data_IF_631365480089
#
_entry.id   IF_631365480089
#
_cell.length_a   1.000
_cell.length_b   1.000
_cell.length_c   1.000
_cell.angle_alpha   90.00
_cell.angle_beta   90.00
_cell.angle_gamma   90.00
#
_symmetry.space_group_name_H-M   'P 1'
#
loop_
_entity.id
_entity.type
_entity.pdbx_description
1 polymer ?
#
# COMPACT_ATOMS: atom_id res chain seq x y z
N UNK A 1 -7.36 2.14 3.61
CA UNK A 1 -7.18 0.37 3.12
C UNK A 1 -7.13 0.58 1.82
N UNK A 2 -6.38 -0.71 1.13
CA UNK A 2 -6.81 -1.21 -0.32
C UNK A 2 -8.23 -1.54 -0.52
N UNK A 3 -9.17 -0.60 -0.78
CA UNK A 3 -10.16 -1.67 -0.94
C UNK A 3 -10.66 0.18 -1.29
N UNK A 4 -11.71 -0.45 -2.79
CA UNK A 4 -12.81 0.49 -3.15
C UNK A 4 -14.10 0.38 -2.43
N UNK A 5 -14.30 1.01 -2.60
CA UNK A 5 -16.00 1.42 -1.82
C UNK A 5 -16.87 2.45 -3.19
N UNK A 6 -17.50 1.34 -3.63
CA UNK A 6 -18.31 2.38 -4.82
C UNK A 6 -19.61 2.33 -4.23
N UNK A 7 -20.09 3.39 -3.84
CA UNK A 7 -21.42 3.13 -3.63
C UNK A 7 -22.67 3.93 -4.29
N UNK A 8 -23.90 3.19 -3.83
CA UNK A 8 -24.98 3.30 -4.83
C UNK A 8 -26.14 3.57 -3.87
N UNK A 9 -27.17 3.52 -4.50
CA UNK A 9 -28.47 4.14 -3.62
C UNK A 9 -29.11 2.72 -3.19
N UNK A 10 -28.81 1.95 -3.20
CA UNK A 10 -28.99 1.01 -2.21
C UNK A 10 -27.84 -0.20 -1.69
N UNK A 11 -26.69 0.43 -1.70
CA UNK A 11 -25.82 -0.33 -0.96
C UNK A 11 -24.12 -0.05 -1.39
N UNK A 12 -22.86 -0.93 -1.23
CA UNK A 12 -22.01 -0.35 -1.18
C UNK A 12 -21.54 -0.98 -1.38
N UNK A 13 -20.53 -1.92 -3.14
CA UNK A 13 -19.62 -2.85 -3.58
C UNK A 13 -18.29 -2.24 -2.38
N UNK A 14 -17.70 -3.42 -2.50
CA UNK A 14 -16.94 -3.92 -1.70
C UNK A 14 -16.00 -4.42 -2.26
N UNK A 15 -14.24 -3.65 -3.14
CA UNK A 15 -13.57 -4.15 -3.89
C UNK A 15 -12.05 -4.40 -3.25
N UNK A 16 -11.27 -5.21 -3.52
CA UNK A 16 -10.21 -5.80 -3.19
C UNK A 16 -9.56 -6.31 -4.03
N UNK A 17 -8.90 -5.74 -4.51
CA UNK A 17 -8.09 -6.27 -5.89
C UNK A 17 -6.81 -7.13 -5.57
N UNK A 18 -6.53 -7.91 -4.54
CA UNK A 18 -5.56 -8.69 -3.84
C UNK A 18 -3.99 -8.05 -4.81
N UNK A 19 -3.21 -8.81 -5.08
CA UNK A 19 -1.89 -9.02 -5.59
C UNK A 19 -1.95 -8.42 -6.92
N UNK A 20 -2.80 -9.36 -7.61
CA UNK A 20 -2.42 -9.19 -9.08
C UNK A 20 -3.95 -8.63 -9.84
N UNK A 21 -4.95 -8.32 -9.11
CA UNK A 21 -6.02 -7.83 -9.41
C UNK A 21 -6.14 -6.33 -9.94
N UNK A 22 -7.14 -6.26 -11.30
CA UNK A 22 -6.98 -4.90 -11.72
C UNK A 22 -8.40 -4.53 -12.20
N UNK A 23 -8.74 -3.45 -12.25
CA UNK A 23 -10.12 -3.17 -13.11
C UNK A 23 -9.46 -2.02 -13.97
N UNK A 24 -10.11 -2.59 -15.61
CA UNK A 24 -9.90 -1.70 -16.49
C UNK A 24 -11.41 -1.66 -17.04
N UNK A 25 -11.44 -0.37 -17.62
CA UNK A 25 -12.29 -0.27 -18.65
C UNK A 25 -12.37 -0.21 -19.83
N UNK A 26 -13.25 -1.42 -20.78
CA UNK A 26 -12.71 -2.10 -22.20
C UNK A 26 -14.60 -1.48 -22.57
N UNK A 27 -14.16 -1.86 -24.04
CA UNK A 27 -15.23 -2.07 -24.62
C UNK A 27 -16.40 -2.94 -24.27
N UNK A 28 -17.94 -2.69 -24.56
CA UNK A 28 -18.57 -3.88 -24.73
C UNK A 28 -18.84 -5.17 -24.92
N UNK A 29 -18.33 -5.39 -26.09
CA UNK A 29 -18.14 -6.30 -27.00
C UNK A 29 -17.10 -6.83 -26.78
N UNK A 30 -15.69 -6.78 -25.59
CA UNK A 30 -14.57 -7.12 -25.71
C UNK A 30 -14.28 -9.15 -25.30
N UNK A 31 -13.42 -9.44 -25.51
CA UNK A 31 -13.62 -10.76 -25.47
C UNK A 31 -13.05 -11.21 -24.01
N UNK A 32 -13.98 -12.01 -23.46
CA UNK A 32 -13.35 -12.34 -22.21
C UNK A 32 -11.85 -13.29 -22.28
N UNK A 33 -11.35 -12.89 -21.22
CA UNK A 33 -9.79 -13.88 -21.48
C UNK A 33 -9.91 -14.91 -19.77
N UNK A 34 -9.11 -15.63 -19.86
CA UNK A 34 -8.98 -17.08 -18.90
C UNK A 34 -8.92 -16.60 -17.34
N UNK A 35 -8.71 -15.30 -17.01
CA UNK A 35 -8.17 -14.41 -15.91
C UNK A 35 -9.21 -13.38 -15.51
N UNK A 36 -10.55 -13.31 -16.33
CA UNK A 36 -11.37 -12.21 -16.24
C UNK A 36 -12.50 -12.56 -15.46
N UNK A 37 -13.08 -12.34 -14.25
CA UNK A 37 -13.92 -12.91 -13.05
C UNK A 37 -15.21 -11.95 -13.58
N UNK A 38 -15.20 -10.89 -13.74
CA UNK A 38 -16.78 -10.42 -12.77
C UNK A 38 -16.39 -8.42 -14.09
N UNK A 39 -17.45 -8.47 -15.18
CA UNK A 39 -17.87 -7.13 -15.97
C UNK A 39 -18.86 -6.49 -15.29
N UNK A 40 -18.64 -5.17 -14.95
CA UNK A 40 -19.65 -4.28 -13.97
C UNK A 40 -20.39 -4.12 -15.76
N UNK A 41 -21.49 -3.58 -16.09
CA UNK A 41 -21.99 -3.41 -17.01
C UNK A 41 -22.61 -1.81 -16.95
N UNK A 42 -22.38 -1.00 -17.40
CA UNK A 42 -23.20 0.51 -16.96
C UNK A 42 -24.14 0.62 -18.19
N UNK A 43 -25.51 0.58 -18.35
CA UNK A 43 -26.55 0.99 -19.27
C UNK A 43 -26.21 -0.37 -20.13
N UNK A 44 -27.41 -0.12 -21.84
CA UNK A 44 -26.88 -1.17 -22.75
C UNK A 44 -25.72 -1.21 -23.46
N UNK A 45 -25.19 -0.01 -23.81
CA UNK A 45 -24.46 0.58 -25.25
C UNK A 45 -23.28 0.97 -24.20
N UNK A 46 -22.88 0.83 -22.50
CA UNK A 46 -22.02 1.59 -22.45
C UNK A 46 -20.37 1.05 -22.14
N UNK A 47 -19.19 0.81 -22.08
CA UNK A 47 -18.28 0.20 -21.89
C UNK A 47 -18.13 -0.66 -20.29
N UNK A 48 -17.37 -1.46 -20.32
CA UNK A 48 -17.77 -2.29 -18.94
C UNK A 48 -16.53 -2.04 -18.45
N UNK A 49 -16.63 -2.28 -16.70
CA UNK A 49 -15.53 -2.37 -16.20
C UNK A 49 -15.24 -3.46 -16.15
N UNK A 50 -14.20 -4.16 -16.46
CA UNK A 50 -13.79 -5.81 -16.49
C UNK A 50 -12.79 -5.70 -14.78
N UNK A 51 -13.07 -6.48 -14.40
CA UNK A 51 -12.68 -7.32 -13.09
C UNK A 51 -11.72 -8.42 -13.45
N UNK A 52 -10.11 -8.78 -13.73
CA UNK A 52 -9.25 -9.23 -13.88
C UNK A 52 -8.13 -9.79 -12.72
N UNK A 53 -8.43 -11.10 -12.04
CA UNK A 53 -7.33 -11.32 -11.50
C UNK A 53 -6.56 -12.93 -11.59
N UNK A 54 -5.37 -12.67 -12.13
CA UNK A 54 -4.98 -14.28 -12.52
C UNK A 54 -4.85 -15.24 -10.99
N UNK A 55 -4.54 -14.63 -9.39
CA UNK A 55 -4.12 -15.49 -8.26
C UNK A 55 -5.17 -15.52 -8.14
N UNK A 56 -6.57 -14.95 -7.44
CA UNK A 56 -7.73 -15.08 -7.15
C UNK A 56 -7.91 -14.50 -5.66
N UNK A 57 -6.62 -13.48 -5.17
CA UNK A 57 -6.68 -13.28 -4.30
C UNK A 57 -7.34 -11.98 -3.79
N UNK A 58 -8.28 -11.48 -4.60
CA UNK A 58 -8.68 -10.21 -4.59
C UNK A 58 -10.44 -10.64 -4.37
N UNK A 59 -11.68 -9.60 -3.77
CA UNK A 59 -12.74 -9.66 -3.71
C UNK A 59 -13.76 -8.66 -3.55
N UNK A 60 -14.79 -9.14 -4.53
CA UNK A 60 -16.20 -8.42 -4.81
C UNK A 60 -17.07 -8.79 -3.93
N UNK A 61 -17.70 -8.19 -2.82
CA UNK A 61 -18.89 -7.79 -2.03
C UNK A 61 -19.41 -6.92 -2.01
N UNK A 62 -20.71 -7.15 -1.56
CA UNK A 62 -21.78 -5.99 -1.21
C UNK A 62 -22.50 -6.14 -0.22
N UNK A 63 -22.96 -5.26 0.36
CA UNK A 63 -23.37 -4.77 1.63
C UNK A 63 -24.42 -3.67 1.56
N UNK A 64 -25.45 -3.84 2.44
CA UNK A 64 -26.46 -2.79 2.38
C UNK A 64 -26.01 -1.71 3.65
N UNK A 65 -25.63 -2.36 4.38
CA UNK A 65 -25.08 -1.70 5.98
C UNK A 65 -24.04 -0.54 5.58
N UNK A 66 -23.57 0.05 6.86
CA UNK A 66 -22.67 0.70 6.48
C UNK A 66 -21.51 -0.30 6.59
N UNK A 67 -20.35 0.09 5.31
CA UNK A 67 -19.38 -0.45 4.86
C UNK A 67 -18.25 -0.98 5.76
N UNK A 68 -18.09 0.39 6.61
CA UNK A 68 -17.24 0.34 7.79
C UNK A 68 -16.86 -0.74 9.39
N UNK A 69 -18.96 -1.15 9.13
CA UNK A 69 -18.89 -2.16 9.66
C UNK A 69 -18.61 -3.74 9.60
N UNK A 70 -18.54 -3.65 8.08
CA UNK A 70 -18.03 -4.79 7.83
C UNK A 70 -17.00 -5.60 8.20
N UNK A 71 -16.67 -6.66 8.73
CA UNK A 71 -15.46 -7.74 9.30
C UNK A 71 -14.04 -7.59 8.74
N UNK A 72 -14.05 -6.91 7.47
CA UNK A 72 -13.05 -6.47 7.11
C UNK A 72 -12.42 -5.32 6.45
N UNK A 73 -13.18 -4.30 7.53
CA UNK A 73 -13.15 -2.89 7.25
C UNK A 73 -13.12 -2.42 9.20
N UNK A 74 -13.54 -2.91 9.77
CA UNK A 74 -13.93 -2.31 11.26
C UNK A 74 -13.11 -2.67 12.23
N UNK A 75 -12.24 -3.08 11.75
CA UNK A 75 -10.54 -3.23 12.41
C UNK A 75 -9.62 -2.18 11.77
N UNK A 76 -9.81 -1.72 10.90
CA UNK A 76 -8.70 -1.41 10.48
C UNK A 76 -8.35 0.55 10.95
N UNK A 77 -6.95 0.43 10.72
CA UNK A 77 -6.38 1.83 11.35
C UNK A 77 -6.86 2.69 11.05
N UNK A 78 -6.17 4.27 11.01
CA UNK A 78 -6.75 5.40 10.03
C UNK A 78 -6.10 5.08 9.19
N UNK A 79 -6.38 5.94 8.03
CA UNK A 79 -5.88 6.40 6.68
C UNK A 79 -4.67 6.80 6.64
N UNK A 80 -3.26 7.01 6.15
CA UNK A 80 -2.37 7.76 6.30
C UNK A 80 -2.02 9.25 6.15
N UNK A 81 -2.74 10.00 5.68
CA UNK A 81 -3.13 11.11 4.92
C UNK A 81 -3.85 11.97 5.96
N UNK A 82 -4.68 11.19 6.53
CA UNK A 82 -5.83 11.56 7.49
C UNK A 82 -4.82 12.33 9.03
N UNK A 83 -5.49 13.80 9.66
CA UNK A 83 -4.99 13.60 10.97
C UNK A 83 -4.32 12.94 11.95
N UNK A 84 -5.76 12.12 12.17
CA UNK A 84 -5.95 11.22 13.36
C UNK A 84 -4.34 10.19 13.39
N UNK A 85 -3.60 9.97 11.70
CA UNK A 85 -2.72 9.61 11.97
C UNK A 85 -1.48 10.41 11.83
N UNK A 86 -0.82 10.72 13.08
CA UNK A 86 0.36 11.59 13.42
C UNK A 86 1.54 11.04 14.32
N UNK A 87 2.39 11.66 14.68
CA UNK A 87 3.37 11.32 15.93
C UNK A 87 2.97 10.66 16.79
N UNK A 88 2.03 11.24 18.08
CA UNK A 88 1.98 11.05 18.95
C UNK A 88 0.82 9.96 19.04
N UNK A 89 -0.05 9.61 17.77
CA UNK A 89 -0.54 8.53 17.72
C UNK A 89 0.07 7.36 17.67
N UNK A 90 1.41 7.30 16.55
CA UNK A 90 2.13 6.49 16.21
C UNK A 90 3.20 6.18 17.71
N UNK A 91 3.73 7.20 18.07
CA UNK A 91 4.73 6.69 19.33
C UNK A 91 3.57 5.86 20.06
N UNK A 92 2.55 6.04 20.67
CA UNK A 92 1.84 5.09 21.74
C UNK A 92 1.68 4.00 21.28
N UNK A 93 0.94 4.16 20.37
CA UNK A 93 1.64 2.41 19.55
C UNK A 93 2.65 1.54 19.82
N UNK A 94 3.40 2.24 19.06
CA UNK A 94 5.07 1.54 19.53
C UNK A 94 5.41 1.23 21.09
N UNK A 95 4.54 1.87 22.28
CA UNK A 95 4.67 1.48 23.37
C UNK A 95 5.00 0.07 23.61
N UNK A 96 5.45 -0.65 24.09
CA UNK A 96 5.48 -2.37 24.62
C UNK A 96 5.53 -3.32 23.35
N UNK A 97 5.69 -2.69 21.90
CA UNK A 97 6.03 -3.72 21.30
C UNK A 97 7.07 -3.64 20.96
N UNK A 98 6.93 -5.28 20.47
CA UNK A 98 8.71 -5.94 20.59
C UNK A 98 9.08 -6.23 19.46
N UNK A 99 8.06 -6.23 17.97
CA UNK A 99 8.27 -6.39 16.88
C UNK A 99 8.88 -5.14 16.13
N UNK A 100 9.41 -5.41 15.02
CA UNK A 100 10.16 -4.71 14.06
C UNK A 100 9.34 -3.85 13.60
N UNK A 101 9.90 -2.43 13.43
CA UNK A 101 8.93 -1.21 13.23
C UNK A 101 8.99 -1.34 11.80
N UNK A 102 9.38 -2.14 10.95
CA UNK A 102 8.84 -1.87 9.27
C UNK A 102 7.23 -2.67 9.70
N UNK A 103 7.12 -4.37 10.58
CA UNK A 103 6.41 -4.97 10.30
C UNK A 103 5.28 -4.19 11.10
N UNK A 104 5.25 -3.27 12.34
CA UNK A 104 4.07 -2.48 13.13
C UNK A 104 3.30 -1.26 11.47
N UNK A 105 4.32 -1.16 11.16
CA UNK A 105 3.55 0.34 10.03
C UNK A 105 3.16 -0.48 9.19
N UNK A 106 3.42 -1.39 8.70
CA UNK A 106 2.61 -2.14 7.40
C UNK A 106 1.40 -3.12 8.24
N UNK A 107 1.12 -3.29 9.27
CA UNK A 107 0.03 -3.73 10.02
C UNK A 107 -1.35 -3.15 9.97
N UNK A 108 -2.38 -3.17 9.09
CA UNK A 108 -3.62 -2.41 8.65
C UNK A 108 -4.28 -1.96 9.57
N UNK A 109 -4.27 -2.91 11.21
CA UNK A 109 -4.84 -2.48 11.94
C UNK A 109 -4.43 -0.61 12.85
N UNK A 110 -3.34 -0.72 12.39
CA UNK A 110 -2.87 0.71 12.54
C UNK A 110 -2.96 1.83 12.13
N UNK A 111 -2.43 1.14 10.79
CA UNK A 111 -2.47 2.42 9.41
C UNK A 111 -2.23 1.66 8.04
N UNK A 112 -3.45 1.87 7.62
CA UNK A 112 -3.82 1.49 6.05
C UNK A 112 -3.07 1.82 5.10
N UNK A 113 -3.13 0.88 4.10
CA UNK A 113 -2.28 1.32 3.10
C UNK A 113 -0.80 1.12 2.64
N UNK A 114 0.04 1.27 4.06
CA UNK A 114 1.49 0.97 4.01
C UNK A 114 2.11 -0.33 3.32
N UNK A 115 2.24 -0.74 2.15
CA UNK A 115 2.79 -1.60 1.94
C UNK A 115 4.19 -2.25 1.61
N UNK A 116 4.77 -2.80 1.22
CA UNK A 116 6.06 -3.01 1.63
C UNK A 116 7.28 -2.08 0.45
N UNK A 117 7.04 -1.43 -0.05
CA UNK A 117 7.71 -0.27 -0.63
C UNK A 117 7.58 1.04 0.10
N UNK A 118 6.10 1.22 0.46
CA UNK A 118 6.63 2.73 0.79
C UNK A 118 7.29 2.47 2.46
N UNK A 119 6.56 1.64 2.83
CA UNK A 119 7.34 1.15 4.22
C UNK A 119 8.94 1.44 4.20
N UNK A 120 9.37 0.24 3.53
CA UNK A 120 11.44 0.69 3.16
C UNK A 120 11.38 2.11 2.58
N UNK A 121 10.49 2.84 1.74
CA UNK A 121 11.06 4.04 1.38
C UNK A 121 10.84 5.43 2.40
N UNK A 122 9.88 5.06 3.41
CA UNK A 122 9.49 5.88 4.73
C UNK A 122 10.50 5.94 5.70
N UNK A 123 11.14 4.80 5.76
CA UNK A 123 12.13 3.70 6.94
C UNK A 123 13.54 4.41 6.45
N UNK A 124 13.84 4.77 5.10
CA UNK A 124 15.11 5.29 4.78
C UNK A 124 14.83 6.71 4.83
N UNK A 125 13.82 7.38 4.22
CA UNK A 125 13.98 8.78 4.80
C UNK A 125 14.20 8.92 6.17
N UNK A 126 13.51 8.44 6.87
CA UNK A 126 13.26 8.64 8.46
C UNK A 126 14.42 8.51 8.71
N UNK A 127 15.35 7.63 8.51
CA UNK A 127 16.51 7.16 8.81
C UNK A 127 16.68 5.91 9.85
N UNK A 128 15.58 4.94 10.05
CA UNK A 128 14.86 4.32 10.51
C UNK A 128 15.48 2.65 10.25
N UNK A 129 16.52 2.13 10.74
CA UNK A 129 16.22 0.40 10.15
C UNK A 129 15.29 -0.26 10.48
N UNK A 130 14.94 -1.25 9.71
CA UNK A 130 13.68 -1.34 9.40
C UNK A 130 13.35 -2.62 10.47
N UNK A 131 14.73 -3.68 10.91
CA UNK A 131 14.41 -4.21 11.87
C UNK A 131 14.58 -3.57 13.37
N UNK A 132 14.89 -2.45 13.32
CA UNK A 132 14.99 -1.69 14.95
C UNK A 132 13.66 -1.97 15.45
N UNK A 133 13.56 -2.38 16.91
CA UNK A 133 12.58 -2.89 17.59
C UNK A 133 11.54 -1.63 17.72
N UNK A 134 10.41 -1.29 17.87
CA UNK A 134 9.28 -0.55 17.84
C UNK A 134 9.35 0.25 18.89
N UNK A 135 9.11 -0.15 20.00
CA UNK A 135 9.16 0.55 21.29
C UNK A 135 10.54 1.05 21.43
N UNK A 136 11.42 0.72 20.56
CA UNK A 136 12.69 1.74 20.90
C UNK A 136 13.12 2.84 20.58
N UNK A 137 11.84 3.22 18.93
CA UNK A 137 11.95 4.12 18.01
C UNK A 137 11.52 5.61 18.67
N UNK A 138 11.99 6.31 19.03
CA UNK A 138 11.78 7.69 20.20
C UNK A 138 10.33 8.42 19.60
N UNK A 139 9.74 9.37 20.35
CA UNK A 139 8.76 10.15 20.23
C UNK A 139 9.22 11.11 18.75
N UNK A 140 9.99 11.63 18.82
CA UNK A 140 10.78 12.89 18.44
C UNK A 140 10.82 11.88 16.78
N UNK A 141 11.35 10.48 16.41
CA UNK A 141 11.46 9.96 15.38
C UNK A 141 10.35 9.26 14.32
N UNK A 142 9.11 9.17 15.75
CA UNK A 142 7.61 8.83 15.30
C UNK A 142 7.25 9.96 14.65
N UNK A 143 7.37 11.22 14.47
CA UNK A 143 7.16 12.55 14.35
C UNK A 143 7.71 12.42 12.43
N UNK A 144 9.11 12.30 12.57
CA UNK A 144 9.81 12.38 11.28
C UNK A 144 9.21 10.89 10.68
N UNK A 145 9.03 10.10 10.92
CA UNK A 145 8.63 8.58 10.37
C UNK A 145 7.17 8.95 9.53
N UNK A 146 6.16 9.40 10.50
CA UNK A 146 4.97 9.96 9.77
C UNK A 146 5.15 11.16 9.17
N UNK A 147 5.98 11.79 9.11
CA UNK A 147 5.84 13.23 7.93
C UNK A 147 6.28 12.08 6.68
N UNK A 148 7.14 11.72 6.56
CA UNK A 148 7.91 10.93 5.56
C UNK A 148 6.86 9.57 5.12
N UNK A 149 6.08 9.06 6.13
CA UNK A 149 5.10 7.66 5.15
C UNK A 149 4.18 8.88 4.39
N UNK A 150 3.71 9.93 5.33
CA UNK A 150 2.71 10.57 4.12
C UNK A 150 3.29 11.50 2.94
N UNK A 151 4.84 12.15 2.76
CA UNK A 151 5.41 11.93 1.54
C UNK A 151 5.73 11.25 0.07
N UNK A 152 5.76 9.96 1.25
CA UNK A 152 5.93 8.87 0.01
C UNK A 152 4.90 8.32 -0.42
N UNK A 153 3.79 8.33 0.21
CA UNK A 153 2.32 8.40 -0.38
C UNK A 153 2.02 9.31 -1.37
N UNK A 154 1.97 10.36 -0.89
CA UNK A 154 1.32 11.76 -1.80
C UNK A 154 2.46 11.84 -2.68
N UNK A 155 3.73 11.66 -3.25
CA UNK A 155 4.20 11.60 -4.33
C UNK A 155 3.75 10.53 -5.08
N UNK A 156 3.78 9.22 -4.51
CA UNK A 156 3.12 7.90 -5.31
C UNK A 156 2.35 8.29 -5.39
N UNK A 157 0.89 8.77 -5.55
CA UNK A 157 -0.63 9.48 -5.74
C UNK A 157 -0.29 10.38 -7.11
N UNK A 158 0.98 10.78 -6.96
CA UNK A 158 1.02 11.70 -8.00
C UNK A 158 1.18 11.52 -9.27
N UNK A 159 2.24 9.72 -8.63
CA UNK A 159 3.06 9.39 -9.98
C UNK A 159 2.15 7.98 -10.36
N UNK A 160 1.00 8.22 -10.18
CA UNK A 160 -0.20 7.19 -10.28
C UNK A 160 0.18 5.74 -9.92
N UNK A 161 0.71 5.57 -8.71
CA UNK A 161 1.62 4.01 -8.14
C UNK A 161 2.27 3.84 -8.34
N UNK A 162 2.98 2.84 -7.72
CA UNK A 162 4.18 2.05 -8.39
C UNK A 162 3.35 0.41 -9.02
N UNK A 163 3.84 0.49 -10.32
CA UNK A 163 3.65 -0.50 -10.55
C UNK A 163 5.48 -1.40 -10.73
N UNK A 164 5.14 -2.57 -10.40
CA UNK A 164 6.22 -3.72 -10.34
C UNK A 164 6.12 -4.73 -11.29
N UNK A 165 4.91 -5.19 -11.55
CA UNK A 165 4.03 -6.02 -12.66
C UNK A 165 2.89 -6.23 -13.10
N UNK A 166 2.08 -6.45 -12.20
CA UNK A 166 0.64 -6.61 -11.84
C UNK A 166 -0.62 -5.40 -12.20
N UNK A 167 -0.47 -4.15 -11.26
CA UNK A 167 -1.18 -3.46 -11.33
C UNK A 167 -1.51 -2.21 -12.38
N UNK A 168 -2.41 -2.32 -13.17
CA UNK A 168 -2.05 -1.00 -14.02
C UNK A 168 -3.33 -0.24 -13.44
N UNK A 169 -3.40 1.65 -14.11
CA UNK A 169 -4.48 2.02 -14.04
C UNK A 169 -5.74 1.29 -15.06
N UNK A 170 -7.04 2.05 -14.90
CA UNK A 170 -8.51 1.90 -15.34
C UNK A 170 -8.26 2.00 -16.73
N UNK A 171 -6.84 2.45 -17.69
CA UNK A 171 -6.76 2.66 -18.77
C UNK A 171 -5.79 1.38 -19.56
N UNK A 172 -5.23 1.20 -18.27
CA UNK A 172 -4.22 -0.32 -18.51
C UNK A 172 -2.69 0.40 -18.93
N UNK A 173 -2.27 1.85 -17.84
CA UNK A 173 -1.15 2.25 -18.21
C UNK A 173 -0.56 1.99 -16.88
N UNK A 174 0.85 1.94 -16.84
CA UNK A 174 1.72 1.62 -15.71
C UNK A 174 1.92 2.78 -14.92
N UNK A 175 2.17 2.84 -13.43
CA UNK A 175 2.84 3.90 -12.63
C UNK A 175 4.30 4.22 -12.73
N UNK A 176 4.64 5.03 -12.43
CA UNK A 176 6.01 5.71 -12.50
C UNK A 176 7.04 5.86 -11.42
N UNK A 177 6.46 5.34 -10.08
CA UNK A 177 6.67 5.74 -8.90
C UNK A 177 8.28 4.71 -8.84
N UNK A 178 7.87 3.93 -9.50
CA UNK A 178 8.84 2.59 -8.95
C UNK A 178 10.46 3.60 -9.17
N UNK A 179 10.64 4.41 -10.59
CA UNK A 179 11.61 5.49 -10.75
C UNK A 179 12.42 5.71 -9.70
N UNK A 180 11.64 6.09 -8.58
CA UNK A 180 12.09 6.77 -7.80
C UNK A 180 12.43 5.98 -6.40
N UNK A 181 12.70 4.80 -6.35
CA UNK A 181 12.71 4.15 -5.11
C UNK A 181 14.75 4.37 -4.79
N UNK A 182 14.65 4.36 -3.65
CA UNK A 182 16.06 4.84 -2.89
C UNK A 182 16.46 3.65 -2.25
N UNK A 183 15.93 2.97 -1.62
CA UNK A 183 16.04 1.42 -1.54
C UNK A 183 15.64 0.42 -2.06
N UNK A 184 14.27 -0.01 -1.88
CA UNK A 184 13.42 -0.72 -2.63
C UNK A 184 13.37 -1.47 -4.15
N UNK A 185 13.99 -2.78 -3.70
CA UNK A 185 14.64 -3.44 -4.96
C UNK A 185 16.03 -3.16 -5.74
N UNK A 186 16.56 -2.31 -4.95
CA UNK A 186 18.00 -2.02 -5.35
C UNK A 186 19.38 -2.51 -4.23
N UNK A 187 18.75 -3.84 -3.98
CA UNK A 187 19.50 -4.75 -3.37
C UNK A 187 21.23 -4.85 -4.23
N UNK A 188 22.27 -4.49 -3.20
CA UNK A 188 23.98 -4.61 -3.95
C UNK A 188 23.86 -3.23 -4.68
N UNK A 189 23.11 -2.58 -5.29
CA UNK A 189 23.65 -1.07 -5.49
C UNK A 189 24.08 -0.11 -4.44
N UNK A 190 24.72 0.75 -5.00
CA UNK A 190 24.65 2.00 -4.42
C UNK A 190 23.73 2.70 -3.82
N UNK A 191 23.72 3.05 -2.54
CA UNK A 191 23.04 4.22 -1.74
C UNK A 191 22.45 5.61 -2.61
N UNK A 192 22.05 6.29 -2.67
CA UNK A 192 21.98 7.41 -3.71
C UNK A 192 22.14 8.54 -2.45
N UNK A 193 22.64 8.46 -1.32
CA UNK A 193 22.79 9.15 -0.22
C UNK A 193 24.26 9.21 0.26
N UNK A 194 24.75 8.15 0.35
CA UNK A 194 26.09 7.86 1.16
C UNK A 194 26.91 6.83 -0.01
N UNK A 195 26.75 6.64 -1.11
CA UNK A 195 27.10 5.83 -2.01
C UNK A 195 27.73 4.00 -1.39
N UNK A 196 27.02 3.82 0.33
CA UNK A 196 27.38 2.67 0.45
C UNK A 196 26.45 1.84 -0.28
N UNK A 197 26.86 0.34 -0.01
CA UNK A 197 25.97 -0.86 -0.68
C UNK A 197 24.41 -0.74 -0.06
N UNK A 198 23.82 -1.22 -0.41
CA UNK A 198 21.76 -1.10 -0.33
C UNK A 198 21.78 -2.98 0.14
N UNK A 199 21.87 -2.49 1.11
CA UNK A 199 21.45 -4.49 1.91
C UNK A 199 20.26 -4.93 1.76
N UNK A 200 19.64 -6.32 1.75
CA UNK A 200 18.41 -6.92 1.87
C UNK A 200 18.36 -7.68 3.60
N UNK A 201 17.00 -7.35 3.84
CA UNK A 201 16.99 -8.33 5.03
C UNK A 201 15.49 -8.86 4.68
N UNK A 202 15.35 -10.35 5.67
CA UNK A 202 13.89 -11.07 5.27
C UNK A 202 13.24 -10.46 6.67
N UNK A 203 12.34 -10.00 6.64
CA UNK A 203 11.61 -9.40 7.87
C UNK A 203 9.98 -9.97 7.93
N UNK A 204 9.75 -11.03 8.98
CA UNK A 204 8.63 -12.05 8.39
C UNK A 204 8.22 -12.28 7.29
N UNK A 205 7.70 -12.70 6.13
CA UNK A 205 7.23 -12.86 5.06
C UNK A 205 7.80 -11.79 3.95
N UNK A 206 8.81 -10.62 4.10
CA UNK A 206 8.74 -9.62 3.21
C UNK A 206 10.39 -9.36 3.15
N UNK A 207 10.75 -9.00 2.52
CA UNK A 207 12.27 -8.55 1.82
C UNK A 207 12.00 -7.39 2.23
N UNK A 208 13.05 -6.42 2.88
CA UNK A 208 13.15 -5.27 3.55
C UNK A 208 14.37 -4.87 2.78
N UNK A 209 14.51 -3.40 2.22
CA UNK A 209 15.82 -3.22 1.96
C UNK A 209 16.52 -2.01 2.53
N UNK A 210 17.33 -1.39 2.49
CA UNK A 210 18.14 -0.57 3.68
C UNK A 210 19.42 -0.21 3.22
N UNK A 211 19.87 0.94 3.68
CA UNK A 211 21.09 1.23 3.73
C UNK A 211 22.16 1.37 5.54
N UNK A 212 22.88 0.79 5.75
CA UNK A 212 23.59 0.69 6.96
C UNK A 212 23.59 1.75 7.35
N UNK A 213 24.36 3.00 6.69
CA UNK A 213 24.95 4.05 7.15
C UNK A 213 24.19 5.36 7.15
N UNK A 214 22.83 5.36 6.13
CA UNK A 214 21.59 6.33 6.41
C UNK A 214 20.73 5.86 7.63
N UNK A 215 20.62 4.57 8.11
CA UNK A 215 19.56 4.12 9.15
C UNK A 215 20.44 3.58 10.05
N UNK A 216 19.66 3.76 11.23
CA UNK A 216 20.25 3.48 12.57
C UNK A 216 19.27 2.87 13.43
#
# INVERSE_FOLDING_TARGET
>A
AKYILAKFTNGTLIIHLGMSGHLCIMPLNSQVKKHDHVDFTFGNDGPILRYTDPRRFGSILWTKDNPMDHKLLCKLGPEPLNQNFNGEYLYRILRGRQQYIKSVIMDSNIVVGIGNIYASEALFYAGIKPQRRAHKVSKKETYILVKFIKEVINNAIKKGGSTMSDFFDVNGENGYFQNEHKVYGREGLCCLTCQSVIKQKRIGQRSSFFCRECQK
#
